data_IF_876538335884
#
_entry.id   IF_876538335884
#
_cell.length_a   1.000
_cell.length_b   1.000
_cell.length_c   1.000
_cell.angle_alpha   90.00
_cell.angle_beta   90.00
_cell.angle_gamma   90.00
#
_symmetry.space_group_name_H-M   'P 1'
#
loop_
_entity.id
_entity.type
_entity.pdbx_description
1 polymer ?
#
# COMPACT_ATOMS: atom_id res chain seq x y z
N UNK A 1 -1.03 80.34 -29.18
CA UNK A 1 -0.47 79.26 -28.70
C UNK A 1 -1.60 78.10 -28.23
N UNK A 2 -3.05 78.24 -28.53
CA UNK A 2 -3.88 77.15 -27.76
C UNK A 2 -4.67 76.32 -29.21
N UNK A 3 -4.46 76.71 -29.93
CA UNK A 3 -5.46 76.11 -30.83
C UNK A 3 -4.53 74.64 -31.65
N UNK A 4 -3.10 74.61 -31.79
CA UNK A 4 -2.28 73.59 -32.35
C UNK A 4 -1.95 72.42 -31.38
N UNK A 5 -2.27 72.42 -29.91
CA UNK A 5 -2.35 71.80 -29.33
C UNK A 5 -3.35 70.94 -28.99
N UNK A 6 -4.81 71.42 -29.21
CA UNK A 6 -5.82 70.40 -29.77
C UNK A 6 -5.86 69.95 -30.66
N UNK A 7 -5.43 69.91 -31.54
CA UNK A 7 -5.45 69.32 -32.89
C UNK A 7 -4.58 68.35 -33.15
N UNK A 8 -3.37 68.57 -32.07
CA UNK A 8 -2.55 67.38 -31.97
C UNK A 8 -2.93 65.90 -30.85
N UNK A 9 -3.79 66.58 -29.70
CA UNK A 9 -4.44 65.77 -29.42
C UNK A 9 -5.25 65.15 -29.63
N UNK A 10 -5.84 65.35 -30.30
CA UNK A 10 -7.48 64.72 -30.78
C UNK A 10 -6.76 63.58 -32.35
N UNK A 11 -5.76 64.25 -32.97
CA UNK A 11 -5.47 62.88 -34.04
C UNK A 11 -3.95 62.00 -33.08
N UNK A 12 -3.80 61.88 -31.82
CA UNK A 12 -3.63 61.39 -31.15
C UNK A 12 -4.71 60.05 -30.63
N UNK A 13 -5.59 60.88 -29.93
CA UNK A 13 -6.28 59.87 -29.68
C UNK A 13 -7.55 59.34 -30.49
N UNK A 14 -7.27 59.86 -31.85
CA UNK A 14 -8.33 58.47 -33.20
C UNK A 14 -7.42 57.59 -33.41
N UNK A 15 -6.36 58.12 -33.24
CA UNK A 15 -4.67 57.26 -33.34
C UNK A 15 -5.04 55.64 -32.77
N UNK A 16 -5.49 56.09 -31.40
CA UNK A 16 -5.48 55.01 -30.41
C UNK A 16 -6.65 54.21 -30.34
N UNK A 17 -7.85 54.94 -30.64
CA UNK A 17 -9.01 53.81 -31.00
C UNK A 17 -9.16 53.10 -32.14
N UNK A 18 -8.26 53.90 -32.91
CA UNK A 18 -8.35 52.42 -34.26
C UNK A 18 -7.36 51.63 -33.77
N UNK A 19 -6.34 51.85 -33.23
CA UNK A 19 -5.50 50.18 -32.73
C UNK A 19 -5.74 49.32 -31.90
N UNK A 20 -6.85 50.13 -30.61
CA UNK A 20 -7.76 49.42 -30.11
C UNK A 20 -8.47 48.55 -30.58
N UNK A 21 -9.46 48.48 -31.78
CA UNK A 21 -10.60 48.20 -32.60
C UNK A 21 -9.97 47.36 -33.29
N UNK A 22 -8.56 46.83 -33.46
CA UNK A 22 -8.34 46.05 -34.97
C UNK A 22 -8.09 44.84 -33.57
N UNK A 23 -7.95 44.87 -32.46
CA UNK A 23 -7.76 43.46 -31.65
C UNK A 23 -9.45 42.64 -31.45
N UNK A 24 -9.92 42.63 -32.31
CA UNK A 24 -11.08 41.93 -31.96
C UNK A 24 -11.67 40.85 -33.37
N UNK A 25 -10.52 39.96 -33.78
CA UNK A 25 -10.89 39.29 -35.09
C UNK A 25 -10.99 37.84 -34.09
N UNK A 26 -12.06 37.78 -33.26
CA UNK A 26 -12.48 36.69 -33.16
C UNK A 26 -12.33 35.62 -34.57
N UNK A 27 -11.20 34.98 -34.72
CA UNK A 27 -11.19 34.18 -35.80
C UNK A 27 -12.03 33.04 -35.51
N UNK A 28 -12.88 32.56 -36.30
CA UNK A 28 -14.41 31.85 -36.22
C UNK A 28 -13.60 30.55 -37.07
N UNK A 29 -12.86 29.79 -36.05
CA UNK A 29 -12.38 28.27 -36.12
C UNK A 29 -13.47 27.58 -36.62
N UNK A 30 -13.71 26.91 -37.75
CA UNK A 30 -14.23 25.76 -37.96
C UNK A 30 -14.06 24.43 -38.11
N UNK A 31 -14.41 23.69 -37.24
CA UNK A 31 -13.78 22.27 -37.16
C UNK A 31 -14.81 21.79 -38.48
N UNK A 32 -14.19 21.16 -39.68
CA UNK A 32 -15.20 19.99 -40.47
C UNK A 32 -15.02 18.83 -40.19
N UNK A 33 -15.70 17.87 -39.55
CA UNK A 33 -15.60 16.54 -39.93
C UNK A 33 -16.27 16.12 -40.98
N UNK A 34 -15.41 15.13 -41.89
CA UNK A 34 -16.03 14.33 -42.51
C UNK A 34 -16.44 13.15 -42.24
N UNK A 35 -17.90 12.86 -42.59
CA UNK A 35 -18.54 11.54 -42.40
C UNK A 35 -18.79 10.91 -43.80
N UNK A 36 -17.95 10.92 -45.06
CA UNK A 36 -18.49 10.16 -46.15
C UNK A 36 -17.57 8.70 -45.78
N UNK A 37 -16.64 8.40 -44.97
CA UNK A 37 -16.14 7.24 -45.21
C UNK A 37 -15.44 7.07 -43.72
N UNK A 38 -15.37 6.00 -43.48
CA UNK A 38 -14.59 5.59 -42.18
C UNK A 38 -13.31 5.16 -42.84
N UNK A 39 -12.65 5.64 -42.09
CA UNK A 39 -10.80 5.62 -42.49
C UNK A 39 -10.40 4.26 -42.21
N UNK A 40 -10.54 4.44 -40.52
CA UNK A 40 -10.10 3.24 -39.78
C UNK A 40 -11.27 2.47 -38.84
N UNK A 41 -11.00 1.34 -38.72
CA UNK A 41 -12.08 0.94 -37.04
C UNK A 41 -10.69 1.28 -36.14
N UNK A 42 -11.86 1.33 -35.14
CA UNK A 42 -11.12 1.86 -33.84
C UNK A 42 -10.62 0.89 -32.73
N UNK A 43 -9.78 0.64 -32.63
CA UNK A 43 -9.28 -0.67 -32.14
C UNK A 43 -10.29 -0.47 -30.06
N UNK A 44 -10.64 -1.51 -30.00
CA UNK A 44 -11.03 -2.16 -29.42
C UNK A 44 -10.49 -2.07 -27.56
N UNK A 45 -9.36 -2.11 -27.96
CA UNK A 45 -8.05 -1.65 -26.81
C UNK A 45 -7.79 -0.92 -26.88
N UNK A 46 -7.91 0.24 -27.14
CA UNK A 46 -7.15 1.85 -27.04
C UNK A 46 -7.60 1.87 -25.49
N UNK A 47 -8.82 1.89 -24.99
CA UNK A 47 -8.39 2.63 -23.06
C UNK A 47 -7.81 1.64 -22.21
N UNK A 48 -7.00 1.30 -21.95
CA UNK A 48 -6.95 0.50 -20.39
C UNK A 48 -6.40 1.33 -19.07
N UNK A 49 -5.71 0.36 -18.06
CA UNK A 49 -5.93 0.79 -17.37
C UNK A 49 -4.30 0.36 -16.90
N UNK A 50 -3.48 1.19 -16.02
CA UNK A 50 -2.02 0.60 -15.37
C UNK A 50 -1.98 0.71 -14.23
N UNK A 51 -1.40 -0.34 -13.56
CA UNK A 51 -1.60 -0.48 -11.87
C UNK A 51 -0.06 -0.66 -11.71
N UNK A 52 0.32 -0.31 -11.11
CA UNK A 52 1.97 -0.35 -10.48
C UNK A 52 1.43 -0.44 -8.89
N UNK A 53 2.02 -1.23 -7.87
CA UNK A 53 2.39 -0.72 -6.43
C UNK A 53 3.11 0.05 -6.11
N UNK A 54 2.56 1.69 -6.03
CA UNK A 54 2.91 3.02 -5.85
C UNK A 54 2.01 3.66 -5.30
N UNK A 55 2.47 4.43 -4.09
CA UNK A 55 1.65 5.36 -3.55
C UNK A 55 0.75 4.68 -2.37
N UNK A 56 0.84 3.49 -1.80
CA UNK A 56 0.27 2.58 -1.45
C UNK A 56 -1.37 1.91 -2.57
N UNK A 57 -1.26 1.65 -3.39
CA UNK A 57 -2.07 1.57 -4.30
C UNK A 57 -2.49 0.34 -4.52
N UNK A 58 -2.16 -0.85 -3.55
CA UNK A 58 -2.15 -2.24 -3.68
C UNK A 58 -2.44 -2.47 -2.10
N UNK A 59 -0.83 -2.51 -1.19
CA UNK A 59 -1.27 -2.80 0.21
C UNK A 59 -1.29 -1.60 0.61
N UNK A 60 -3.20 -1.15 1.34
CA UNK A 60 -3.26 -0.21 1.98
C UNK A 60 -4.34 0.60 0.73
N UNK A 61 -4.38 0.29 -0.02
CA UNK A 61 -5.32 0.37 -1.40
C UNK A 61 -6.22 -0.79 -1.88
N UNK A 62 -5.98 -1.55 -3.24
CA UNK A 62 -6.81 -1.93 -3.72
C UNK A 62 -6.88 -3.67 -3.02
N UNK A 63 -5.92 -3.75 -1.92
CA UNK A 63 -6.05 -5.18 -1.08
C UNK A 63 -6.35 -4.75 0.35
N UNK A 64 -7.66 -5.00 0.37
CA UNK A 64 -8.09 -4.65 1.51
C UNK A 64 -7.80 -4.51 3.33
N UNK A 65 -6.40 -5.25 3.37
CA UNK A 65 -5.73 -5.58 4.12
C UNK A 65 -5.63 -3.86 5.06
N UNK A 66 -6.09 -4.10 6.81
CA UNK A 66 -6.75 -2.90 7.36
C UNK A 66 -5.54 -2.63 8.21
N UNK A 67 -4.42 -3.69 8.27
CA UNK A 67 -3.57 -3.69 9.23
C UNK A 67 -1.91 -2.84 8.25
N UNK A 68 -1.45 -1.80 9.00
CA UNK A 68 -0.31 -1.72 8.56
C UNK A 68 0.82 -2.95 9.64
N UNK A 69 1.64 -2.86 7.90
CA UNK A 69 2.79 -4.01 8.65
C UNK A 69 2.33 -4.72 9.47
N UNK A 70 1.45 -5.76 9.05
CA UNK A 70 0.77 -6.71 9.52
C UNK A 70 1.44 -8.25 9.77
N UNK A 71 3.08 -7.98 9.17
CA UNK A 71 3.95 -9.51 9.42
C UNK A 71 5.49 -8.49 9.75
N UNK A 72 5.85 -7.65 10.09
CA UNK A 72 7.01 -6.85 10.46
C UNK A 72 8.09 -6.67 9.37
N UNK A 73 7.07 -6.87 7.86
CA UNK A 73 8.44 -6.91 6.78
C UNK A 73 8.52 -5.52 5.99
N UNK A 74 8.24 -4.68 7.02
CA UNK A 74 7.91 -2.91 6.19
C UNK A 74 9.30 -2.53 6.53
N UNK A 75 10.67 -2.90 6.95
CA UNK A 75 11.92 -2.89 6.99
C UNK A 75 12.80 -3.73 6.60
N UNK A 76 12.19 -4.74 5.97
CA UNK A 76 13.14 -5.73 5.23
C UNK A 76 13.88 -4.68 4.00
N UNK A 77 15.32 -5.34 3.74
CA UNK A 77 15.75 -4.80 2.97
C UNK A 77 16.55 -6.44 2.04
N UNK A 78 16.44 -6.20 0.82
CA UNK A 78 17.10 -7.02 0.32
C UNK A 78 18.73 -7.78 0.57
N UNK A 79 18.78 -9.44 0.37
CA UNK A 79 20.08 -9.18 0.92
C UNK A 79 21.00 -9.34 0.18
N UNK A 80 20.94 -8.96 -1.40
CA UNK A 80 21.80 -8.01 -2.01
C UNK A 80 22.49 -6.48 -1.80
N UNK A 81 21.51 -5.74 -1.16
CA UNK A 81 21.72 -4.56 -0.80
C UNK A 81 22.25 -4.18 0.74
N UNK A 82 23.03 -3.02 1.00
CA UNK A 82 23.42 -2.89 2.17
C UNK A 82 22.75 -1.39 2.87
N UNK A 83 22.69 -1.23 4.08
CA UNK A 83 22.31 -0.31 4.66
C UNK A 83 23.62 0.94 5.44
N UNK A 84 23.44 2.11 5.20
CA UNK A 84 24.87 2.96 5.16
C UNK A 84 23.74 4.29 5.48
N UNK A 85 24.17 4.56 6.97
CA UNK A 85 23.53 6.56 7.21
C UNK A 85 21.96 6.13 7.25
N UNK A 86 21.34 4.96 7.19
CA UNK A 86 20.04 5.20 7.24
C UNK A 86 19.73 4.89 5.40
N UNK A 87 20.31 5.11 4.73
CA UNK A 87 20.27 4.76 3.30
C UNK A 87 20.37 3.40 2.64
N UNK A 88 19.14 2.60 2.01
CA UNK A 88 19.72 1.87 1.62
C UNK A 88 20.22 1.71 0.29
N UNK A 89 21.28 1.23 -0.09
CA UNK A 89 22.11 0.95 -1.15
C UNK A 89 21.73 -0.52 -1.49
N UNK A 90 21.34 -0.25 -3.25
CA UNK A 90 21.58 -1.71 -4.27
C UNK A 90 22.79 -1.95 -4.87
N UNK A 91 23.49 -3.07 -5.12
CA UNK A 91 24.27 -3.41 -5.88
C UNK A 91 25.25 -2.36 -7.00
N UNK A 92 26.17 -1.86 -6.31
CA UNK A 92 27.30 -1.09 -7.09
C UNK A 92 27.15 -2.06 -8.72
N UNK A 93 26.67 -1.61 -9.65
CA UNK A 93 26.79 -2.12 -11.20
C UNK A 93 26.71 -0.82 -11.94
N UNK A 94 26.93 -1.34 -13.19
CA UNK A 94 26.97 0.06 -14.36
C UNK A 94 25.88 0.09 -14.86
N UNK A 95 25.34 1.34 -14.81
CA UNK A 95 24.22 1.19 -15.16
C UNK A 95 23.57 1.31 -16.98
N UNK A 96 22.58 0.85 -16.81
CA UNK A 96 22.30 0.06 -18.65
C UNK A 96 22.18 0.98 -19.91
N UNK A 97 21.76 2.28 -19.09
CA UNK A 97 21.71 3.49 -20.17
C UNK A 97 22.74 4.41 -20.43
N UNK A 98 24.18 4.53 -18.71
CA UNK A 98 25.13 5.29 -19.00
C UNK A 98 25.98 4.85 -18.83
N UNK A 99 26.07 3.44 -18.47
CA UNK A 99 27.42 2.53 -18.02
C UNK A 99 28.27 2.89 -17.12
N UNK A 100 27.92 3.50 -15.88
CA UNK A 100 28.50 4.36 -14.76
C UNK A 100 28.03 3.53 -14.06
N UNK A 101 29.25 3.05 -13.13
CA UNK A 101 28.71 2.57 -11.68
C UNK A 101 28.32 3.04 -10.79
N UNK A 102 26.60 2.82 -10.43
CA UNK A 102 26.12 3.51 -9.18
C UNK A 102 25.67 2.48 -8.29
N UNK A 103 25.84 2.54 -7.11
CA UNK A 103 24.77 2.30 -6.02
C UNK A 103 23.62 3.36 -6.04
N UNK A 104 22.21 2.41 -6.05
CA UNK A 104 20.99 2.98 -6.23
C UNK A 104 20.73 3.40 -4.45
N UNK A 105 20.13 4.79 -4.43
CA UNK A 105 19.94 5.15 -2.64
C UNK A 105 18.72 5.32 -2.34
N UNK A 106 18.20 4.40 -1.19
CA UNK A 106 16.89 4.38 -0.98
C UNK A 106 16.83 5.75 0.34
N UNK A 107 16.75 6.78 0.07
CA UNK A 107 17.25 7.95 1.55
C UNK A 107 15.91 7.57 2.75
N UNK A 108 16.24 8.13 3.62
CA UNK A 108 14.86 7.89 4.70
C UNK A 108 14.66 6.51 4.53
N UNK A 109 15.03 5.70 5.21
CA UNK A 109 15.03 4.36 5.66
C UNK A 109 15.21 3.75 6.76
N UNK A 110 14.73 4.08 7.70
CA UNK A 110 15.50 3.78 9.06
C UNK A 110 15.18 2.10 9.27
N UNK A 111 16.36 0.87 8.76
CA UNK A 111 16.06 -0.31 8.91
C UNK A 111 15.74 -1.03 10.55
N UNK A 112 15.92 -0.02 11.30
CA UNK A 112 16.18 -0.37 12.95
C UNK A 112 14.67 -0.27 13.37
N UNK A 113 13.75 0.52 12.24
CA UNK A 113 12.25 1.01 12.62
C UNK A 113 11.25 -0.27 12.38
N UNK A 114 11.68 -1.41 12.56
CA UNK A 114 10.94 -2.83 11.92
C UNK A 114 9.45 -2.88 12.50
N UNK A 115 9.16 -2.57 13.77
CA UNK A 115 8.09 -1.93 14.15
C UNK A 115 6.81 -0.66 13.90
N UNK A 116 7.29 -0.45 12.81
CA UNK A 116 6.58 0.99 12.29
C UNK A 116 5.21 0.40 11.50
N UNK A 117 4.15 1.65 12.02
CA UNK A 117 3.05 1.14 12.34
C UNK A 117 2.49 0.72 13.44
N UNK A 118 3.32 0.30 14.48
CA UNK A 118 2.98 -0.53 15.87
C UNK A 118 3.66 0.42 17.12
N UNK A 119 2.70 1.16 17.79
CA UNK A 119 3.10 1.64 19.18
C UNK A 119 2.42 0.41 20.91
N UNK A 120 3.51 0.87 20.91
CA UNK A 120 3.47 0.03 22.45
C UNK A 120 3.56 0.51 24.00
N UNK A 121 2.04 0.30 24.47
CA UNK A 121 2.52 0.73 25.86
C UNK A 121 2.05 0.00 27.18
N UNK A 122 2.96 0.46 28.18
CA UNK A 122 2.73 -0.83 29.28
C UNK A 122 1.45 -0.49 29.93
N UNK A 123 1.03 -1.07 30.74
CA UNK A 123 0.01 -0.75 31.56
C UNK A 123 0.61 0.16 32.84
N UNK A 124 -0.65 0.44 33.90
CA UNK A 124 -0.37 1.05 35.09
C UNK A 124 0.66 0.36 35.75
N UNK A 125 1.55 0.78 36.36
CA UNK A 125 2.85 0.31 37.21
C UNK A 125 3.54 -1.06 36.61
N UNK A 126 3.39 -1.13 34.94
CA UNK A 126 4.17 -2.53 34.35
C UNK A 126 5.33 -1.73 33.71
N UNK A 127 6.24 -2.61 32.86
CA UNK A 127 7.27 -2.41 31.93
C UNK A 127 6.87 -3.29 30.91
N UNK A 128 7.04 -2.98 29.58
CA UNK A 128 7.20 -3.90 28.46
C UNK A 128 8.27 -3.19 27.04
N UNK A 129 8.58 -4.19 26.38
CA UNK A 129 9.64 -4.50 25.46
C UNK A 129 8.96 -5.10 23.81
N UNK A 130 9.37 -4.34 22.87
CA UNK A 130 9.11 -5.04 21.56
C UNK A 130 10.05 -5.22 21.16
N UNK A 131 10.27 -5.98 20.67
CA UNK A 131 11.08 -6.47 19.31
C UNK A 131 11.30 -7.49 18.32
N UNK A 132 11.22 -7.41 16.72
CA UNK A 132 11.03 -8.18 15.36
C UNK A 132 12.33 -8.94 15.63
N UNK A 133 12.22 -10.48 15.70
CA UNK A 133 13.30 -11.53 15.57
C UNK A 133 12.92 -12.55 14.62
N UNK A 134 13.65 -13.28 13.92
CA UNK A 134 13.89 -13.77 12.95
C UNK A 134 13.93 -15.23 13.35
N UNK A 135 13.50 -15.42 14.47
CA UNK A 135 13.48 -16.83 15.11
C UNK A 135 12.30 -17.79 15.46
N UNK A 136 12.47 -18.97 14.88
CA UNK A 136 11.01 -19.77 14.48
C UNK A 136 9.50 -19.09 13.89
N UNK A 137 9.83 -18.13 12.60
CA UNK A 137 8.81 -18.32 12.07
C UNK A 137 7.22 -18.23 12.04
N UNK A 138 6.51 -17.99 12.33
CA UNK A 138 4.88 -18.74 11.51
C UNK A 138 5.11 -19.37 10.42
N UNK A 139 6.16 -18.52 9.46
CA UNK A 139 5.61 -18.86 7.71
C UNK A 139 7.14 -18.93 7.33
N UNK A 140 6.95 -19.83 5.77
CA UNK A 140 8.49 -19.75 5.39
C UNK A 140 8.70 -18.32 4.35
N UNK A 141 7.63 -17.85 4.00
CA UNK A 141 7.46 -16.52 3.16
C UNK A 141 8.33 -15.26 4.19
N UNK A 142 8.06 -15.19 5.12
CA UNK A 142 8.16 -14.03 6.06
C UNK A 142 9.13 -14.68 7.55
N UNK A 143 9.86 -13.95 7.66
CA UNK A 143 11.02 -14.72 8.86
C UNK A 143 10.75 -14.28 10.33
N UNK A 144 10.22 -12.91 10.13
CA UNK A 144 9.53 -11.96 11.00
C UNK A 144 8.58 -12.45 12.39
N UNK A 145 8.93 -12.01 13.00
CA UNK A 145 7.98 -12.15 14.41
C UNK A 145 7.82 -10.95 15.32
N UNK A 146 6.94 -10.46 15.82
CA UNK A 146 7.23 -9.46 17.22
C UNK A 146 6.89 -10.51 18.53
N UNK A 147 8.45 -10.16 18.86
CA UNK A 147 8.48 -10.58 20.66
C UNK A 147 8.51 -9.18 21.65
N UNK A 148 7.36 -9.81 22.77
CA UNK A 148 7.00 -8.80 23.54
C UNK A 148 7.45 -9.26 24.54
N UNK A 149 8.44 -8.88 25.32
CA UNK A 149 8.73 -9.33 26.96
C UNK A 149 7.97 -8.30 27.71
N UNK A 150 6.89 -8.64 28.87
CA UNK A 150 6.12 -8.21 29.41
C UNK A 150 6.12 -8.26 31.03
N UNK A 151 6.44 -6.80 31.81
CA UNK A 151 6.52 -7.23 33.30
C UNK A 151 5.66 -6.59 34.25
N UNK A 152 4.84 -6.86 35.31
CA UNK A 152 3.06 -6.21 35.59
C UNK A 152 2.52 -7.14 35.35
N UNK A 153 1.13 -6.30 34.77
CA UNK A 153 0.20 -6.51 35.16
C UNK A 153 -0.13 -6.39 33.47
N UNK A 154 0.49 -5.90 32.54
CA UNK A 154 -0.01 -6.37 30.93
C UNK A 154 0.57 -5.00 30.38
N UNK A 155 0.45 -4.71 28.77
CA UNK A 155 0.58 -3.84 27.85
C UNK A 155 -0.41 -3.79 26.71
N UNK A 156 -0.65 -2.71 26.17
CA UNK A 156 -1.12 -2.43 25.11
C UNK A 156 -0.36 -2.12 23.73
N UNK A 157 -0.76 -3.33 22.32
CA UNK A 157 0.07 -2.86 21.40
C UNK A 157 -1.21 -2.62 20.23
N UNK A 158 -1.08 -1.18 20.04
CA UNK A 158 -1.93 -0.76 19.12
C UNK A 158 -1.55 -0.21 17.35
N UNK A 159 -2.66 -0.63 16.47
CA UNK A 159 -2.34 -0.21 15.36
C UNK A 159 -3.16 0.70 14.54
N UNK A 160 -3.15 2.00 13.95
CA UNK A 160 -4.00 2.56 13.11
C UNK A 160 -4.36 2.21 11.62
N UNK A 161 -3.57 1.09 11.36
CA UNK A 161 -4.03 0.69 9.61
C UNK A 161 -3.29 2.19 8.98
N UNK A 162 -3.68 2.15 7.85
CA UNK A 162 -3.27 2.44 6.48
C UNK A 162 -3.71 4.49 6.53
N UNK A 163 -3.25 4.68 7.79
CA UNK A 163 -3.87 6.25 8.47
C UNK A 163 -5.07 6.58 8.87
N UNK A 164 -5.69 5.04 9.31
CA UNK A 164 -7.67 4.51 10.03
C UNK A 164 -7.70 3.49 9.34
N UNK A 165 -8.69 2.67 10.36
CA UNK A 165 -9.06 1.45 9.74
C UNK A 165 -10.80 2.19 9.59
N UNK A 166 -11.58 1.88 9.04
CA UNK A 166 -12.11 1.71 8.18
C UNK A 166 -13.53 0.85 8.85
N UNK A 167 -14.46 1.30 9.08
CA UNK A 167 -15.27 0.20 10.15
C UNK A 167 -16.73 1.11 9.32
N UNK A 168 -18.00 0.01 8.86
CA UNK A 168 -19.00 0.59 8.31
C UNK A 168 -20.42 -0.32 9.34
N UNK A 169 -21.12 0.62 9.24
CA UNK A 169 -22.30 -0.03 10.10
C UNK A 169 -22.99 -1.29 9.24
N UNK A 170 -23.28 -2.62 10.03
CA UNK A 170 -23.90 -3.52 9.05
C UNK A 170 -22.75 -4.54 8.44
N UNK A 171 -21.82 -3.99 8.24
CA UNK A 171 -20.59 -4.86 8.01
C UNK A 171 -19.98 -6.11 8.30
N UNK A 172 -19.52 -6.92 8.11
CA UNK A 172 -18.40 -7.94 9.15
C UNK A 172 -16.87 -7.97 8.48
N UNK A 173 -16.55 -8.39 9.76
CA UNK A 173 -14.83 -8.13 9.36
C UNK A 173 -14.16 -9.53 9.90
N UNK A 174 -13.69 -10.02 9.62
CA UNK A 174 -12.70 -10.92 9.61
C UNK A 174 -11.14 -10.56 10.63
N UNK A 175 -10.80 -10.54 11.97
CA UNK A 175 -9.47 -10.30 12.62
C UNK A 175 -8.85 -11.68 12.78
N UNK A 176 -7.89 -11.53 12.36
CA UNK A 176 -6.74 -12.97 13.26
C UNK A 176 -5.88 -12.58 13.28
N UNK A 177 -4.62 -13.41 13.92
CA UNK A 177 -3.56 -13.27 14.51
C UNK A 177 -2.74 -15.01 14.41
N UNK A 178 -1.91 -14.40 14.33
CA UNK A 178 -0.84 -16.13 15.18
C UNK A 178 -0.22 -15.21 16.20
N UNK A 179 -0.39 -16.17 17.45
CA UNK A 179 0.26 -16.04 18.82
C UNK A 179 1.49 -17.64 19.11
N UNK A 180 2.72 -17.46 19.53
CA UNK A 180 3.36 -18.57 20.14
C UNK A 180 3.68 -17.94 22.02
N UNK A 181 3.42 -19.02 22.53
CA UNK A 181 3.38 -18.64 23.72
C UNK A 181 3.92 -20.19 24.45
N UNK A 182 4.68 -19.84 25.73
CA UNK A 182 5.06 -20.95 26.82
C UNK A 182 4.57 -20.78 27.82
N UNK A 183 4.67 -21.19 28.77
CA UNK A 183 3.84 -21.19 30.46
C UNK A 183 4.77 -19.65 30.92
N UNK A 184 5.57 -19.46 30.58
CA UNK A 184 6.51 -18.21 30.48
C UNK A 184 5.64 -17.01 30.61
N UNK A 185 4.70 -17.04 29.89
CA UNK A 185 3.88 -15.76 29.78
C UNK A 185 2.06 -16.66 30.34
N UNK A 186 1.95 -15.43 31.48
CA UNK A 186 0.77 -16.16 32.46
C UNK A 186 -0.67 -15.37 32.26
N UNK A 187 -0.61 -14.46 31.06
CA UNK A 187 -1.88 -13.87 30.48
C UNK A 187 -2.45 -14.62 29.03
N UNK A 188 -3.49 -13.78 28.31
CA UNK A 188 -3.95 -14.27 27.47
C UNK A 188 -3.74 -12.10 26.54
N UNK A 189 -4.89 -12.26 25.80
CA UNK A 189 -4.89 -11.81 24.95
C UNK A 189 -6.28 -10.67 24.03
N UNK A 190 -6.87 -9.71 25.00
CA UNK A 190 -7.89 -8.88 24.48
C UNK A 190 -7.51 -8.32 22.73
N UNK A 191 -8.25 -8.49 22.08
CA UNK A 191 -8.07 -7.98 20.71
C UNK A 191 -9.68 -6.60 20.66
N UNK A 192 -9.33 -5.61 20.40
CA UNK A 192 -10.18 -4.81 20.62
C UNK A 192 -10.29 -4.23 19.42
N UNK A 193 -11.70 -3.43 18.69
CA UNK A 193 -10.96 -2.59 17.87
C UNK A 193 -12.03 -1.15 18.35
N UNK A 194 -11.00 0.16 18.47
CA UNK A 194 -11.98 1.47 19.07
C UNK A 194 -11.98 2.11 18.15
N UNK A 195 -12.94 3.13 18.10
CA UNK A 195 -13.21 4.22 17.70
C UNK A 195 -12.87 5.34 17.87
N UNK A 196 -12.60 6.59 16.73
CA UNK A 196 -11.91 7.51 16.62
C UNK A 196 -12.08 8.30 18.13
N UNK A 197 -13.49 8.38 18.45
CA UNK A 197 -13.82 8.99 19.59
C UNK A 197 -13.77 8.38 21.26
N UNK A 198 -13.00 6.90 21.18
CA UNK A 198 -12.80 6.18 21.94
C UNK A 198 -14.03 4.78 22.35
N UNK A 199 -14.82 4.98 21.53
CA UNK A 199 -15.97 4.66 21.83
C UNK A 199 -15.14 2.77 21.63
N UNK A 200 -15.68 1.90 21.96
CA UNK A 200 -15.73 0.09 21.61
C UNK A 200 -16.10 -0.14 20.74
N UNK A 201 -15.79 -0.74 19.50
CA UNK A 201 -16.77 -1.17 18.49
C UNK A 201 -16.37 -2.87 18.38
N UNK A 202 -15.56 -3.60 18.92
CA UNK A 202 -15.14 -5.00 19.52
C UNK A 202 -14.48 -5.02 20.59
N UNK A 203 -14.53 -6.11 21.04
CA UNK A 203 -13.85 -6.82 22.66
C UNK A 203 -14.13 -8.07 22.47
N UNK A 204 -12.74 -8.94 22.00
CA UNK A 204 -13.17 -10.36 22.35
C UNK A 204 -11.48 -10.72 23.34
N UNK A 205 -11.59 -11.51 24.30
CA UNK A 205 -10.71 -12.15 24.72
C UNK A 205 -10.25 -13.42 24.41
N UNK A 206 -8.81 -14.00 24.03
CA UNK A 206 -8.47 -15.02 23.69
C UNK A 206 -7.60 -15.99 24.87
N UNK A 207 -7.85 -16.67 25.20
CA UNK A 207 -7.04 -17.30 26.11
C UNK A 207 -5.86 -18.15 25.09
N UNK A 208 -4.47 -18.29 25.40
CA UNK A 208 -3.30 -18.66 24.83
C UNK A 208 -2.88 -19.79 24.82
N UNK A 209 -3.22 -21.03 23.96
CA UNK A 209 -2.46 -22.24 23.96
C UNK A 209 -0.63 -21.84 24.61
N UNK A 210 -0.33 -22.67 25.49
CA UNK A 210 1.24 -22.27 26.19
C UNK A 210 1.95 -23.77 25.86
N UNK A 211 2.10 -24.07 24.90
CA UNK A 211 3.03 -25.40 24.40
C UNK A 211 3.93 -24.61 23.64
N UNK A 212 4.15 -23.77 23.35
CA UNK A 212 5.46 -23.36 22.76
C UNK A 212 5.45 -23.30 21.29
N UNK A 213 4.10 -23.59 20.72
CA UNK A 213 3.81 -23.79 19.30
C UNK A 213 2.84 -22.58 18.58
N UNK A 214 3.44 -22.19 17.71
CA UNK A 214 2.45 -20.87 16.93
C UNK A 214 0.88 -21.33 17.19
N UNK A 215 -0.26 -20.64 16.83
CA UNK A 215 -1.52 -21.00 17.15
C UNK A 215 -2.10 -20.09 16.07
N UNK A 216 -3.37 -20.24 15.56
CA UNK A 216 -4.42 -19.24 14.93
C UNK A 216 -5.41 -18.74 15.72
N UNK A 217 -5.56 -17.50 15.59
CA UNK A 217 -6.77 -17.02 16.77
C UNK A 217 -7.63 -15.82 15.74
N UNK A 218 -8.98 -15.92 15.64
CA UNK A 218 -9.51 -15.56 14.81
C UNK A 218 -11.31 -14.77 15.65
N UNK A 219 -11.57 -13.98 15.10
CA UNK A 219 -12.99 -13.89 15.26
C UNK A 219 -13.85 -12.86 14.00
N UNK A 220 -14.62 -12.52 14.42
CA UNK A 220 -15.54 -12.50 13.71
C UNK A 220 -16.36 -10.90 14.02
N UNK A 221 -15.93 -9.86 13.77
CA UNK A 221 -16.50 -8.43 14.25
C UNK A 221 -17.39 -8.20 13.21
N UNK A 222 -18.72 -7.73 14.30
CA UNK A 222 -19.92 -6.94 13.61
C UNK A 222 -20.05 -5.43 13.48
N UNK A 223 -19.81 -5.07 12.62
CA UNK A 223 -19.62 -3.69 12.94
C UNK A 223 -20.82 -3.03 13.45
N UNK A 224 -21.27 -2.01 14.35
CA UNK A 224 -22.44 -1.28 14.68
C UNK A 224 -22.71 0.75 14.11
N UNK A 225 -21.45 0.61 14.14
CA UNK A 225 -20.78 1.99 13.80
C UNK A 225 -20.45 1.63 12.38
N UNK A 226 -20.28 3.40 11.81
CA UNK A 226 -19.57 3.67 11.19
C UNK A 226 -18.26 4.64 11.03
N UNK A 227 -17.28 4.41 11.42
CA UNK A 227 -15.76 5.45 11.71
C UNK A 227 -15.09 5.06 10.21
N UNK A 228 -14.14 6.22 10.43
CA UNK A 228 -13.19 5.73 9.37
C UNK A 228 -11.10 6.19 10.08
N UNK A 229 -11.71 6.06 11.18
CA UNK A 229 -10.46 6.70 12.40
C UNK A 229 -10.36 5.38 13.27
N UNK A 230 -11.07 4.61 13.30
CA UNK A 230 -10.83 3.29 14.13
C UNK A 230 -9.41 2.82 14.10
N UNK A 231 -8.84 1.80 15.21
CA UNK A 231 -7.58 1.38 15.39
C UNK A 231 -8.05 0.37 16.04
N UNK A 232 -6.97 -0.60 16.02
CA UNK A 232 -6.66 -2.26 16.54
C UNK A 232 -6.03 -1.72 17.51
N UNK A 233 -6.19 -2.21 18.83
CA UNK A 233 -5.67 -2.64 20.06
C UNK A 233 -5.61 -3.86 20.89
N UNK A 234 -4.40 -4.47 20.45
CA UNK A 234 -4.31 -5.67 21.71
C UNK A 234 -4.23 -5.31 22.71
N UNK A 235 -4.56 -6.22 24.06
CA UNK A 235 -4.35 -5.64 25.65
C UNK A 235 -4.14 -7.09 25.53
N UNK A 236 -2.59 -7.54 26.24
CA UNK A 236 -1.71 -8.40 26.77
C UNK A 236 -2.03 -8.21 28.59
N UNK A 237 -2.88 -9.41 29.11
CA UNK A 237 -3.16 -9.47 30.39
C UNK A 237 -2.65 -10.10 31.64
N UNK A 238 -1.51 -9.51 31.21
CA UNK A 238 -0.11 -10.87 32.20
C UNK A 238 1.19 -10.04 31.84
N UNK A 239 2.05 -10.83 32.48
CA UNK A 239 3.57 -11.22 32.81
C UNK A 239 4.35 -12.07 31.70
N UNK A 240 5.01 -11.97 31.26
CA UNK A 240 6.20 -12.50 30.41
C UNK A 240 6.42 -12.24 29.12
N UNK A 241 7.02 -13.44 28.43
CA UNK A 241 7.25 -13.45 27.07
C UNK A 241 6.62 -14.06 26.24
N UNK A 242 6.20 -13.71 24.91
CA UNK A 242 5.03 -13.96 23.99
C UNK A 242 5.27 -13.62 23.00
N UNK A 243 4.93 -14.16 21.19
CA UNK A 243 5.43 -13.75 20.04
C UNK A 243 4.18 -13.62 19.58
N UNK A 244 4.02 -12.30 18.98
CA UNK A 244 2.89 -12.65 17.39
C UNK A 244 3.09 -12.33 16.14
N UNK A 245 2.15 -12.56 15.50
CA UNK A 245 2.99 -12.60 13.72
C UNK A 245 1.14 -12.60 13.14
N UNK A 246 1.46 -12.12 11.87
CA UNK A 246 0.51 -12.31 10.93
C UNK A 246 -0.79 -11.76 11.08
N UNK A 247 -1.33 -10.27 11.69
CA UNK A 247 -2.17 -9.76 12.60
C UNK A 247 -3.04 -8.88 11.04
N UNK A 248 -3.90 -9.82 10.76
CA UNK A 248 -4.79 -9.29 9.52
C UNK A 248 -6.17 -9.01 10.02
N UNK A 249 -6.96 -8.11 9.37
CA UNK A 249 -7.93 -7.00 9.36
C UNK A 249 -8.11 -7.16 8.28
N UNK A 250 -9.80 -8.02 7.78
CA UNK A 250 -10.15 -7.90 6.19
C UNK A 250 -11.93 -7.31 6.78
N UNK A 251 -12.15 -7.31 5.52
CA UNK A 251 -13.74 -7.11 5.74
C UNK A 251 -14.02 -8.42 4.86
N UNK A 252 -15.27 -8.68 5.02
CA UNK A 252 -15.86 -9.79 4.76
C UNK A 252 -16.57 -9.58 3.37
N UNK A 253 -17.18 -8.38 2.93
CA UNK A 253 -17.24 -8.07 1.60
C UNK A 253 -16.66 -7.55 0.82
N UNK A 254 -16.13 -8.18 -0.48
CA UNK A 254 -15.08 -7.80 -1.02
C UNK A 254 -16.06 -7.58 -2.47
N UNK A 255 -14.87 -6.70 -3.69
CA UNK A 255 -15.54 -7.00 -4.87
C UNK A 255 -15.69 -8.12 -5.36
N UNK A 256 -16.88 -8.75 -5.99
CA UNK A 256 -16.95 -9.60 -6.50
C UNK A 256 -17.21 -10.98 -5.30
N UNK A 257 -16.80 -10.88 -3.71
CA UNK A 257 -16.92 -11.84 -3.43
C UNK A 257 -15.12 -12.41 -3.55
N UNK A 258 -14.10 -11.57 -4.19
CA UNK A 258 -12.95 -12.20 -4.89
C UNK A 258 -11.41 -11.51 -4.19
N UNK A 259 -11.73 -10.73 -3.00
CA UNK A 259 -10.99 -10.05 -2.07
C UNK A 259 -10.16 -9.07 -2.33
N UNK A 260 -10.79 -8.48 -3.63
CA UNK A 260 -9.86 -7.08 -3.44
C UNK A 260 -10.85 -5.82 -2.57
N UNK A 261 -10.69 -4.72 -2.69
CA UNK A 261 -11.30 -3.53 -1.76
C UNK A 261 -12.29 -3.11 -2.73
N UNK A 262 -13.68 -3.06 -2.39
CA UNK A 262 -14.73 -2.77 -3.18
C UNK A 262 -14.92 -1.56 -3.57
N UNK A 263 -14.85 -0.62 -3.12
CA UNK A 263 -15.06 0.48 -3.64
C UNK A 263 -14.05 1.19 -4.18
N UNK A 264 -12.79 0.65 -4.22
CA UNK A 264 -11.80 0.92 -5.45
C UNK A 264 -11.55 0.16 -6.80
N UNK A 265 -12.24 -1.12 -6.58
CA UNK A 265 -11.96 -1.74 -7.73
C UNK A 265 -13.17 -2.05 -8.17
N UNK A 266 -14.58 -1.39 -7.48
CA UNK A 266 -15.52 -0.80 -8.81
C UNK A 266 -15.54 0.50 -9.16
N UNK A 267 -14.77 1.55 -8.64
CA UNK A 267 -14.75 2.41 -9.76
C UNK A 267 -13.67 2.64 -10.84
N UNK A 268 -12.60 1.60 -10.57
CA UNK A 268 -11.85 0.57 -11.63
C UNK A 268 -12.40 -0.04 -12.60
N UNK A 269 -13.47 -0.49 -12.35
CA UNK A 269 -14.72 -1.42 -12.96
C UNK A 269 -15.51 -0.31 -13.73
N UNK A 270 -16.29 0.66 -13.16
CA UNK A 270 -17.05 1.43 -13.63
C UNK A 270 -16.06 2.82 -15.27
N UNK A 271 -14.78 2.52 -14.71
CA UNK A 271 -14.12 3.21 -16.05
C UNK A 271 -14.00 2.09 -17.19
N UNK A 272 -14.28 1.00 -17.33
CA UNK A 272 -14.71 -0.16 -18.26
C UNK A 272 -13.03 -0.11 -19.12
N UNK A 273 -12.39 -0.26 -18.50
CA UNK A 273 -10.99 -0.47 -18.85
C UNK A 273 -10.96 -1.88 -20.08
N UNK A 274 -10.71 -1.75 -21.50
CA UNK A 274 -10.44 -3.01 -22.28
C UNK A 274 -9.42 -3.96 -21.86
N UNK A 275 -8.35 -3.33 -21.46
CA UNK A 275 -7.04 -3.88 -20.90
C UNK A 275 -6.83 -3.58 -19.41
N UNK A 276 -5.73 -3.89 -18.14
CA UNK A 276 -5.28 -3.53 -17.24
C UNK A 276 -3.68 -4.06 -17.18
N UNK A 277 -2.98 -3.32 -17.25
CA UNK A 277 -1.46 -3.37 -17.42
C UNK A 277 -0.99 -3.74 -15.71
N UNK A 278 -0.44 -5.01 -15.56
CA UNK A 278 0.30 -5.12 -14.28
C UNK A 278 1.23 -6.38 -13.91
N UNK A 279 2.20 -6.45 -13.01
CA UNK A 279 2.32 -5.23 -12.10
C UNK A 279 3.58 -4.57 -12.33
N UNK A 280 3.24 -3.60 -13.40
CA UNK A 280 4.32 -2.99 -14.32
C UNK A 280 5.23 -1.92 -13.55
N UNK A 281 5.56 -1.01 -14.21
CA UNK A 281 6.16 0.35 -13.83
C UNK A 281 7.70 -0.35 -13.33
N UNK A 282 7.96 0.47 -12.45
CA UNK A 282 9.48 -0.03 -12.12
C UNK A 282 9.58 -1.06 -11.30
N UNK A 283 8.33 -1.57 -10.59
CA UNK A 283 7.94 -2.87 -9.65
C UNK A 283 8.41 -3.77 -9.86
N UNK A 284 8.17 -4.35 -10.88
CA UNK A 284 8.85 -5.88 -11.89
C UNK A 284 10.10 -6.09 -12.13
N UNK A 285 10.89 -4.72 -11.86
CA UNK A 285 12.20 -4.79 -12.19
C UNK A 285 13.01 -4.91 -10.95
N UNK A 286 12.46 -4.75 -10.23
CA UNK A 286 13.06 -4.39 -8.15
C UNK A 286 14.55 -3.58 -8.30
N UNK A 287 14.54 -3.39 -7.21
CA UNK A 287 16.04 -2.57 -6.70
C UNK A 287 17.17 -3.46 -7.22
N UNK A 288 16.99 -4.68 -7.11
CA UNK A 288 18.11 -5.72 -8.25
C UNK A 288 17.23 -6.92 -8.51
N UNK A 289 18.17 -7.51 -9.09
CA UNK A 289 17.68 -8.93 -9.87
C UNK A 289 17.12 -9.97 -8.41
N UNK A 290 17.83 -9.83 -7.29
CA UNK A 290 17.35 -10.78 -5.92
C UNK A 290 16.37 -10.17 -5.71
N UNK A 291 15.50 -8.76 -5.78
CA UNK A 291 14.26 -8.02 -5.26
C UNK A 291 13.24 -8.23 -6.51
N UNK A 292 13.71 -8.42 -7.90
CA UNK A 292 12.70 -8.48 -8.89
C UNK A 292 11.20 -9.08 -8.48
N UNK A 293 9.84 -8.93 -9.22
CA UNK A 293 8.88 -9.56 -8.58
C UNK A 293 8.86 -11.30 -9.09
N UNK A 294 9.17 -11.91 -8.60
CA UNK A 294 9.10 -13.60 -9.11
C UNK A 294 7.71 -13.65 -9.13
N UNK A 295 6.88 -14.34 -10.03
CA UNK A 295 5.74 -14.23 -9.88
C UNK A 295 4.93 -15.60 -9.45
N UNK A 296 6.04 -17.05 -8.95
CA UNK A 296 5.65 -17.98 -8.22
C UNK A 296 5.78 -17.47 -6.96
N UNK A 297 6.04 -16.57 -6.30
CA UNK A 297 6.47 -16.21 -5.01
C UNK A 297 5.01 -15.49 -4.62
N UNK A 298 4.32 -15.41 -5.62
CA UNK A 298 2.69 -14.34 -5.43
C UNK A 298 1.91 -15.04 -5.79
N UNK A 299 1.64 -16.39 -5.57
CA UNK A 299 0.65 -17.60 -5.66
C UNK A 299 0.52 -18.01 -4.20
N UNK A 300 -0.57 -19.08 -4.05
CA UNK A 300 -0.48 -19.59 -2.89
C UNK A 300 -1.15 -19.47 -1.68
N UNK A 301 -1.35 -19.31 -0.46
CA UNK A 301 -1.42 -18.69 0.69
C UNK A 301 -0.89 -17.54 1.14
N UNK A 302 -1.43 -16.49 1.14
CA UNK A 302 -0.73 -15.01 1.21
C UNK A 302 0.09 -15.15 2.31
N UNK A 303 -0.20 -15.94 3.21
CA UNK A 303 1.44 -16.05 4.53
C UNK A 303 2.45 -16.89 4.18
N UNK A 304 2.42 -17.21 3.01
CA UNK A 304 3.66 -18.14 2.45
C UNK A 304 3.71 -17.12 1.29
N UNK A 305 3.65 -16.15 0.95
CA UNK A 305 4.19 -14.88 -0.27
C UNK A 305 5.34 -14.53 0.34
N UNK A 306 6.60 -14.23 -0.35
CA UNK A 306 7.58 -13.13 0.25
C UNK A 306 7.29 -11.89 -0.32
N UNK A 307 6.98 -11.13 0.35
CA UNK A 307 7.03 -9.69 -0.09
C UNK A 307 8.51 -9.25 -0.01
N UNK A 308 8.49 -8.13 -0.70
CA UNK A 308 9.71 -7.27 -1.52
C UNK A 308 9.52 -6.06 -1.22
N UNK A 309 10.71 -5.54 -1.30
CA UNK A 309 11.08 -3.80 -1.14
C UNK A 309 10.52 -3.08 -1.82
N UNK A 310 9.31 -1.80 -2.18
CA UNK A 310 9.10 -1.51 -3.27
C UNK A 310 10.33 -0.51 -3.41
N UNK A 311 10.11 0.10 -5.05
CA UNK A 311 10.96 1.35 -5.55
C UNK A 311 10.44 2.12 -5.09
N UNK A 312 9.27 2.63 -4.02
CA UNK A 312 8.48 3.73 -4.27
C UNK A 312 8.61 3.91 -2.48
N UNK A 313 9.66 2.94 -1.81
CA UNK A 313 10.02 3.59 -0.33
C UNK A 313 8.87 2.71 0.50
N UNK A 314 8.24 1.70 0.37
CA UNK A 314 7.87 1.36 1.20
C UNK A 314 8.07 -0.37 1.00
N UNK A 315 7.62 -1.71 2.39
CA UNK A 315 7.42 -2.64 2.09
C UNK A 315 5.63 -3.28 0.97
N UNK A 316 5.89 -3.72 0.01
CA UNK A 316 5.28 -4.99 -0.63
C UNK A 316 4.76 -6.12 -0.45
N UNK A 317 3.48 -6.38 0.17
CA UNK A 317 3.43 -7.56 0.85
C UNK A 317 3.15 -9.03 -0.18
N UNK A 318 3.06 -8.39 -1.68
CA UNK A 318 2.86 -9.78 -2.69
C UNK A 318 1.61 -10.14 -2.15
N UNK A 319 0.35 -9.26 -1.59
CA UNK A 319 -0.76 -9.80 -1.14
C UNK A 319 -1.68 -9.77 -2.09
N UNK A 320 -2.02 -8.56 -2.99
CA UNK A 320 -1.75 -8.95 -4.42
C UNK A 320 -0.77 -9.46 -5.56
N UNK A 321 -1.13 -10.73 -5.74
CA UNK A 321 -0.43 -11.55 -6.70
C UNK A 321 -1.58 -11.57 -7.74
N UNK A 322 -0.53 -12.73 -8.56
CA UNK A 322 -1.09 -13.04 -10.34
C UNK A 322 -2.32 -13.68 -10.20
N UNK A 323 -2.58 -14.51 -9.47
CA UNK A 323 -4.03 -15.24 -9.58
C UNK A 323 -5.21 -13.66 -9.03
N UNK A 324 -4.69 -12.85 -7.77
CA UNK A 324 -5.70 -12.06 -7.83
C UNK A 324 -6.14 -11.09 -8.78
N UNK A 325 -4.60 -10.68 -9.70
CA UNK A 325 -4.44 -9.67 -11.04
C UNK A 325 -5.62 -10.68 -11.86
N UNK A 326 -5.50 -11.74 -12.47
CA UNK A 326 -5.86 -12.15 -13.61
C UNK A 326 -7.74 -12.46 -13.00
N UNK A 327 -7.52 -12.90 -11.85
CA UNK A 327 -9.58 -13.02 -11.20
C UNK A 327 -10.22 -11.25 -11.49
N UNK A 328 -9.39 -10.36 -11.18
CA UNK A 328 -10.03 -9.22 -11.44
C UNK A 328 -10.08 -8.42 -13.03
N UNK A 329 -9.42 -9.08 -13.68
CA UNK A 329 -9.41 -8.71 -15.49
C UNK A 329 -10.69 -9.99 -15.46
N UNK A 330 -10.94 -10.76 -15.13
CA UNK A 330 -12.31 -11.60 -15.73
C UNK A 330 -13.35 -10.72 -14.66
N UNK A 331 -13.67 -10.31 -13.66
CA UNK A 331 -14.41 -9.65 -12.78
C UNK A 331 -14.82 -8.56 -13.68
N UNK A 332 -14.11 -7.73 -14.23
CA UNK A 332 -14.63 -6.40 -15.06
C UNK A 332 -14.63 -6.94 -16.35
N UNK A 333 -14.41 -7.98 -17.06
CA UNK A 333 -14.05 -8.12 -18.71
C UNK A 333 -13.37 -6.97 -19.34
N UNK A 334 -11.87 -7.52 -18.65
CA UNK A 334 -10.66 -6.74 -19.24
C UNK A 334 -9.31 -7.16 -19.64
N UNK A 335 -8.92 -7.17 -20.58
CA UNK A 335 -7.84 -8.46 -21.37
C UNK A 335 -6.67 -8.07 -20.23
N UNK A 336 -6.23 -9.15 -19.61
CA UNK A 336 -4.77 -8.96 -18.95
C UNK A 336 -3.76 -8.29 -19.57
N UNK A 337 -3.14 -7.31 -19.49
CA UNK A 337 -1.96 -6.75 -20.24
C UNK A 337 -0.61 -7.16 -19.12
N UNK A 338 -0.28 -8.52 -19.22
CA UNK A 338 0.87 -8.92 -18.16
C UNK A 338 2.18 -8.53 -18.38
N UNK A 339 3.16 -8.04 -17.63
CA UNK A 339 4.21 -7.71 -17.61
C UNK A 339 5.43 -8.71 -16.70
N UNK A 340 6.08 -9.43 -17.45
CA UNK A 340 7.09 -9.89 -17.19
C UNK A 340 8.47 -9.29 -16.55
N UNK A 341 9.83 -9.55 -15.54
CA UNK A 341 10.92 -9.15 -15.66
C UNK A 341 11.67 -9.87 -17.07
N UNK A 342 11.95 -8.92 -17.56
CA UNK A 342 13.08 -9.48 -19.11
C UNK A 342 14.45 -9.86 -18.77
N UNK A 343 14.60 -9.72 -17.21
CA UNK A 343 16.23 -10.00 -17.28
C UNK A 343 16.95 -8.36 -16.76
N UNK A 344 16.61 -7.91 -16.12
CA UNK A 344 16.84 -6.39 -15.86
C UNK A 344 16.22 -6.03 -14.68
N UNK A 345 16.94 -5.17 -13.86
CA UNK A 345 16.66 -4.50 -12.43
C UNK A 345 16.51 -3.04 -13.39
N UNK A 346 16.12 -1.98 -12.16
CA UNK A 346 15.60 -0.78 -12.87
C UNK A 346 16.60 0.22 -13.72
N UNK A 347 15.95 0.61 -14.70
CA UNK A 347 17.16 0.92 -15.29
C UNK A 347 17.50 2.34 -14.77
N UNK A 348 16.70 3.12 -14.06
CA UNK A 348 17.08 4.47 -13.66
C UNK A 348 17.99 3.98 -12.67
N UNK A 349 17.60 3.16 -11.91
CA UNK A 349 18.49 2.71 -10.64
C UNK A 349 19.85 2.26 -10.15
N UNK A 350 19.27 1.46 -11.11
CA UNK A 350 20.43 -0.26 -10.52
C UNK A 350 20.46 -0.62 -11.78
N UNK A 351 22.02 -1.80 -11.98
CA UNK A 351 21.74 -2.66 -13.85
C UNK A 351 21.60 -1.63 -14.36
#
# INVERSE_FOLDING_TARGET
MKLNHLVACLASFASAVIMLSSCSSSANSTINVDMSDEITEYPEDLWGIFIEEISRSGDGGLWPEMIYNMGFEEKDVPDDCTVIDNEVHGPAKPNYQSGRVKNYIFYHFNPDNKTEGWTLEPMASSSATMKVVTTNPVSKGNANSLQLDITGSGARLMNEGYAGISMVSGEKYNISFYARSTSAYNGGIKVNIIGKDGNEIFSEKFDLTKDGAWKKYDAVIASNITDNKAKLVMEFDGSGQVFIDYISLMPQETFMGHGLRKDIAQTLADIKPSFVRWPGGCIVEGLSMADRIKWKETIGPRIERVGKMDLWGYHNSCSIGYHDFLQFCEDIGAEPMFVVNAGLSCVVRNG
#
